data_IF_118103495933
#
_entry.id   IF_118103495933
#
_cell.length_a   1.000
_cell.length_b   1.000
_cell.length_c   1.000
_cell.angle_alpha   90.00
_cell.angle_beta   90.00
_cell.angle_gamma   90.00
#
_symmetry.space_group_name_H-M   'P 1'
#
loop_
_entity.id
_entity.type
_entity.pdbx_description
1 polymer ?
#
# COMPACT_ATOMS: atom_id res chain seq x y z
N UNK A 1 12.97 2.01 -0.45
CA UNK A 1 13.57 2.15 0.94
C UNK A 1 14.21 3.83 0.79
N UNK A 2 15.65 3.12 0.10
CA UNK A 2 16.81 4.43 -0.08
C UNK A 2 16.06 5.62 -0.94
N UNK A 3 15.55 5.39 -2.24
CA UNK A 3 14.90 6.67 -2.74
C UNK A 3 14.27 7.25 -1.96
N UNK A 4 13.33 6.97 -1.23
CA UNK A 4 12.65 7.91 -0.39
C UNK A 4 13.66 8.83 0.70
N UNK A 5 14.31 8.05 1.44
CA UNK A 5 15.27 8.81 2.50
C UNK A 5 16.61 9.88 1.37
N UNK A 6 16.53 9.78 0.29
CA UNK A 6 17.25 10.20 -0.79
C UNK A 6 16.56 11.54 -0.98
N UNK A 7 15.26 11.46 -1.23
CA UNK A 7 14.21 12.64 -1.80
C UNK A 7 13.69 13.50 -0.17
N UNK A 8 14.20 13.07 1.07
CA UNK A 8 13.85 13.10 2.27
C UNK A 8 12.03 13.47 2.05
N UNK A 9 11.52 12.50 1.63
CA UNK A 9 10.02 11.63 1.35
C UNK A 9 9.87 10.60 2.77
N UNK A 10 8.56 10.79 3.48
CA UNK A 10 8.24 9.94 4.21
C UNK A 10 7.71 8.70 3.25
N UNK A 11 7.84 7.59 4.18
CA UNK A 11 7.17 6.42 2.97
C UNK A 11 6.46 5.71 3.83
N UNK A 12 5.04 5.34 3.19
CA UNK A 12 4.14 5.08 3.47
C UNK A 12 3.61 3.35 3.02
N UNK A 13 3.41 2.59 3.89
CA UNK A 13 2.64 1.19 3.20
C UNK A 13 1.12 1.52 3.08
N UNK A 14 0.67 0.78 1.94
CA UNK A 14 -0.62 1.00 1.65
C UNK A 14 -0.78 -0.71 1.32
N UNK A 15 -2.39 -1.15 1.83
CA UNK A 15 -2.67 -2.31 1.37
C UNK A 15 -4.04 -3.41 2.09
N UNK A 16 -4.94 -3.06 1.06
CA UNK A 16 -6.39 -3.10 1.87
C UNK A 16 -6.21 -4.86 1.81
N UNK A 17 -5.49 -5.91 1.56
CA UNK A 17 -5.76 -7.10 1.52
C UNK A 17 -6.22 -7.30 0.44
N UNK A 18 -7.09 -8.77 0.36
CA UNK A 18 -7.67 -9.16 -0.82
C UNK A 18 -9.00 -8.67 -0.12
N UNK A 19 -9.55 -8.08 -0.87
CA UNK A 19 -10.97 -7.55 -1.16
C UNK A 19 -11.40 -7.40 -2.42
N UNK A 20 -13.09 -7.47 -2.67
CA UNK A 20 -13.83 -7.35 -3.66
C UNK A 20 -14.65 -5.64 -3.50
N UNK A 21 -14.11 -4.81 -5.08
CA UNK A 21 -14.30 -3.72 -4.97
C UNK A 21 -15.01 -3.19 -6.40
N UNK A 22 -16.37 -3.27 -6.29
CA UNK A 22 -16.76 -2.61 -7.86
C UNK A 22 -15.82 -1.93 -8.78
N UNK A 23 -15.07 -1.24 -8.96
CA UNK A 23 -13.89 -0.73 -9.34
C UNK A 23 -12.74 -0.70 -9.02
N UNK A 24 -11.76 -1.77 -9.21
CA UNK A 24 -10.12 -1.91 -9.09
C UNK A 24 -9.78 -0.51 -9.57
N UNK A 25 -9.75 -0.14 -10.95
CA UNK A 25 -9.52 1.11 -11.12
C UNK A 25 -9.27 2.39 -10.41
N UNK A 26 -10.83 2.63 -10.36
CA UNK A 26 -10.75 3.73 -9.26
C UNK A 26 -10.19 3.77 -7.65
N UNK A 27 -10.34 2.19 -6.99
CA UNK A 27 -9.73 2.83 -6.24
C UNK A 27 -8.26 2.31 -5.98
N UNK A 28 -7.30 2.53 -7.55
CA UNK A 28 -6.27 2.30 -7.80
C UNK A 28 -5.93 3.74 -7.80
N UNK A 29 -6.88 4.68 -8.46
CA UNK A 29 -6.65 6.22 -8.91
C UNK A 29 -7.07 6.82 -7.35
N UNK A 30 -7.47 6.64 -6.87
CA UNK A 30 -7.74 7.12 -5.76
C UNK A 30 -6.92 7.34 -4.54
N UNK A 31 -5.78 6.02 -4.29
CA UNK A 31 -4.53 5.44 -4.06
C UNK A 31 -3.91 6.70 -4.25
N UNK A 32 -2.95 6.60 -5.63
CA UNK A 32 -2.35 7.15 -6.50
C UNK A 32 -2.23 8.84 -6.25
N UNK A 33 -3.67 9.43 -6.22
CA UNK A 33 -3.90 10.80 -6.17
C UNK A 33 -3.11 11.03 -4.66
N UNK A 34 -4.16 10.23 -3.93
CA UNK A 34 -3.85 10.62 -2.39
C UNK A 34 -2.18 10.23 -1.88
N UNK A 35 -1.48 9.58 -2.49
CA UNK A 35 -0.08 9.43 -2.68
C UNK A 35 0.89 10.88 -3.07
N UNK A 36 0.12 11.08 -4.21
CA UNK A 36 0.95 12.47 -4.63
C UNK A 36 0.22 13.55 -3.95
N UNK A 37 -0.86 13.84 -3.65
CA UNK A 37 -1.45 14.56 -2.92
C UNK A 37 -0.99 15.11 -1.45
N UNK A 38 -0.42 13.95 -0.74
CA UNK A 38 0.32 13.65 0.65
C UNK A 38 1.61 13.91 0.57
N UNK A 39 2.37 14.14 -1.16
CA UNK A 39 3.77 14.22 -1.27
C UNK A 39 4.65 13.01 -0.67
N UNK A 40 4.17 11.99 -0.60
CA UNK A 40 4.97 10.77 0.06
C UNK A 40 5.20 10.19 -0.66
N UNK A 41 6.48 8.77 -0.83
CA UNK A 41 6.92 7.60 -1.29
C UNK A 41 5.82 6.59 -0.53
N UNK A 42 5.20 5.56 -1.85
CA UNK A 42 4.46 4.22 -1.09
C UNK A 42 4.94 3.37 -1.64
N UNK A 43 4.68 2.24 -0.96
CA UNK A 43 4.87 0.77 -0.81
C UNK A 43 3.58 0.39 -1.05
N UNK A 44 2.94 0.02 -2.17
CA UNK A 44 1.95 -0.69 -2.17
C UNK A 44 2.12 -2.02 -2.33
N UNK A 45 0.75 -2.69 -1.51
CA UNK A 45 0.67 -4.14 -1.52
C UNK A 45 -1.25 -4.09 -2.20
N UNK A 46 -1.05 -4.24 -3.55
CA UNK A 46 -2.58 -4.01 -4.00
C UNK A 46 -3.10 -5.39 -3.85
N UNK A 47 -4.43 -6.25 -3.45
CA UNK A 47 -5.43 -7.27 -3.24
C UNK A 47 -6.41 -6.88 -3.73
N UNK A 48 -6.83 -6.01 -4.82
CA UNK A 48 -8.29 -5.29 -4.56
C UNK A 48 -8.43 -5.73 -6.31
N UNK A 49 -9.96 -6.56 -6.92
CA UNK A 49 -10.02 -7.24 -7.97
C UNK A 49 -11.68 -7.09 -7.91
N UNK A 50 -12.77 -7.21 -9.04
CA UNK A 50 -14.00 -7.27 -9.29
C UNK A 50 -14.60 -8.21 -8.84
N UNK A 51 -13.38 -9.66 -8.71
CA UNK A 51 -14.10 -10.93 -7.73
C UNK A 51 -13.24 -11.62 -7.35
N UNK A 52 -13.88 -12.27 -6.39
CA UNK A 52 -12.62 -12.72 -5.59
C UNK A 52 -11.97 -14.26 -6.14
N UNK A 53 -10.64 -14.31 -6.08
CA UNK A 53 -10.13 -15.08 -6.67
C UNK A 53 -9.46 -15.10 -7.92
N UNK A 54 -9.75 -13.82 -8.35
CA UNK A 54 -9.11 -13.11 -9.63
C UNK A 54 -7.50 -13.24 -9.80
N UNK A 55 -7.34 -13.47 -10.76
CA UNK A 55 -5.78 -13.69 -10.99
C UNK A 55 -4.55 -12.12 -11.08
N UNK A 56 -5.99 -11.57 -11.85
CA UNK A 56 -5.59 -9.91 -12.33
C UNK A 56 -5.73 -9.18 -10.45
N UNK A 57 -6.21 -9.70 -9.29
CA UNK A 57 -6.32 -8.80 -7.94
C UNK A 57 -4.99 -7.99 -7.83
N UNK A 58 -3.28 -8.81 -8.57
CA UNK A 58 -1.88 -8.14 -8.30
C UNK A 58 -1.94 -7.22 -9.49
N UNK A 59 -2.59 -7.52 -10.87
CA UNK A 59 -2.52 -6.66 -11.82
C UNK A 59 -2.55 -5.33 -11.30
N UNK A 60 -2.05 -4.26 -11.90
CA UNK A 60 -1.98 -2.93 -11.80
C UNK A 60 -2.17 -2.36 -13.42
N UNK A 61 -4.03 -1.52 -13.00
CA UNK A 61 -4.98 -1.42 -14.09
C UNK A 61 -4.35 -0.07 -15.20
N UNK A 62 -3.37 0.56 -14.29
CA UNK A 62 -2.64 2.18 -14.72
C UNK A 62 -1.30 2.16 -14.38
N UNK A 63 -0.83 2.98 -15.43
CA UNK A 63 0.87 3.20 -15.39
C UNK A 63 0.97 3.93 -13.87
N UNK A 64 1.97 3.54 -12.60
CA UNK A 64 1.92 4.20 -11.69
C UNK A 64 2.88 5.45 -11.69
N UNK A 65 2.61 6.29 -11.22
CA UNK A 65 4.11 6.96 -10.80
C UNK A 65 5.06 6.64 -9.83
N UNK A 66 6.00 7.61 -10.55
CA UNK A 66 7.65 7.01 -9.26
C UNK A 66 7.66 6.79 -8.27
N UNK A 67 6.63 7.85 -7.76
CA UNK A 67 6.11 8.32 -6.26
C UNK A 67 5.78 6.60 -5.36
N UNK A 68 5.38 5.65 -6.36
CA UNK A 68 4.38 4.51 -5.59
C UNK A 68 4.91 3.25 -6.37
N UNK A 69 5.35 2.15 -5.77
CA UNK A 69 5.84 0.60 -6.22
C UNK A 69 5.13 -0.07 -5.14
N UNK A 70 4.57 -1.17 -6.34
CA UNK A 70 3.90 -2.07 -6.07
C UNK A 70 4.50 -3.07 -6.02
N UNK A 71 4.64 -3.14 -4.59
CA UNK A 71 5.87 -4.64 -4.23
C UNK A 71 5.14 -5.72 -3.82
N UNK A 72 3.60 -6.26 -4.27
CA UNK A 72 2.57 -7.38 -3.98
C UNK A 72 3.01 -8.09 -2.57
N UNK A 73 3.24 -8.88 -2.23
CA UNK A 73 3.60 -9.84 -0.84
C UNK A 73 4.60 -9.52 -0.70
N UNK A 74 4.83 -9.20 0.44
CA UNK A 74 6.19 -8.53 1.14
C UNK A 74 5.62 -8.74 2.84
N UNK A 75 6.89 -9.54 3.73
CA UNK A 75 6.87 -9.67 5.21
C UNK A 75 6.81 -8.52 5.51
N UNK A 76 5.74 -8.49 6.67
CA UNK A 76 5.36 -6.76 7.51
C UNK A 76 6.27 -6.84 8.36
N UNK A 77 6.71 -7.72 8.89
CA UNK A 77 8.06 -7.86 10.41
C UNK A 77 9.20 -7.46 9.89
N UNK A 78 9.61 -7.44 8.72
CA UNK A 78 10.81 -6.70 7.95
C UNK A 78 9.91 -5.61 7.26
N UNK A 79 8.85 -5.10 6.69
CA UNK A 79 8.66 -3.66 5.88
C UNK A 79 8.26 -3.11 6.90
N UNK A 80 7.86 -2.87 7.76
CA UNK A 80 7.18 -2.09 8.85
C UNK A 80 8.44 -1.97 9.77
N UNK A 81 9.64 -2.18 9.94
CA UNK A 81 10.66 -1.46 11.03
C UNK A 81 10.98 -0.24 9.73
N UNK A 82 10.53 0.06 8.55
CA UNK A 82 11.68 0.56 7.65
C UNK A 82 10.88 1.48 6.85
N UNK A 83 9.07 1.94 7.14
CA UNK A 83 8.18 2.63 6.89
C UNK A 83 7.81 3.96 7.81
N UNK A 84 6.85 4.80 7.76
CA UNK A 84 6.89 6.17 8.53
C UNK A 84 5.15 5.85 9.26
N UNK A 85 4.41 4.94 7.99
CA UNK A 85 3.28 4.93 8.57
C UNK A 85 2.65 3.61 7.40
N UNK A 86 1.14 2.93 8.15
CA UNK A 86 0.36 1.89 7.45
C UNK A 86 -1.15 2.38 7.42
N UNK A 87 -1.52 2.71 6.21
CA UNK A 87 -2.81 2.49 6.11
C UNK A 87 -3.50 1.02 5.37
N UNK A 88 -4.45 0.33 6.39
CA UNK A 88 -4.87 -1.18 5.84
C UNK A 88 -6.45 -1.19 6.11
N UNK A 89 -6.91 -2.03 5.73
CA UNK A 89 -8.42 -2.66 5.78
C UNK A 89 -8.68 -2.76 7.14
N UNK A 90 -7.85 -3.09 8.29
CA UNK A 90 -7.94 -3.20 9.94
C UNK A 90 -8.33 -4.89 9.97
N UNK A 91 -7.87 -5.62 9.09
CA UNK A 91 -7.25 -7.34 9.24
C UNK A 91 -6.52 -7.34 10.91
N UNK A 92 -7.02 -8.29 11.69
CA UNK A 92 -6.08 -8.28 12.88
C UNK A 92 -4.38 -8.88 12.34
N UNK A 93 -3.80 -9.55 11.77
CA UNK A 93 -2.68 -9.76 11.31
C UNK A 93 -2.16 -8.45 11.02
N UNK A 94 -2.60 -7.84 9.97
CA UNK A 94 -1.36 -5.97 9.79
C UNK A 94 -1.88 -5.31 10.96
N UNK A 95 -3.01 -4.99 11.58
CA UNK A 95 -3.03 -4.47 12.93
C UNK A 95 -1.91 -4.48 13.88
N UNK A 96 -2.02 -6.28 14.16
CA UNK A 96 -1.35 -6.35 15.14
C UNK A 96 0.09 -6.02 15.20
N UNK A 97 0.73 -5.89 13.43
CA UNK A 97 2.03 -5.76 13.21
C UNK A 97 2.35 -4.06 13.24
N UNK A 98 1.26 -3.01 12.72
CA UNK A 98 1.75 -1.58 12.47
C UNK A 98 1.18 -1.45 14.30
N UNK A 99 0.74 -2.11 15.23
CA UNK A 99 1.18 -1.57 16.64
C UNK A 99 2.32 -1.80 17.11
N UNK A 100 2.60 -3.42 16.45
CA UNK A 100 3.72 -3.58 17.44
C UNK A 100 5.34 -2.86 16.91
N UNK A 101 4.72 -2.39 15.67
CA UNK A 101 6.17 -1.54 15.39
C UNK A 101 5.85 0.06 15.44
N UNK A 102 5.11 0.85 16.24
CA UNK A 102 4.65 1.74 16.67
C UNK A 102 4.43 2.53 15.36
N UNK A 103 3.56 2.18 14.38
CA UNK A 103 2.98 2.99 12.95
C UNK A 103 1.86 3.62 13.45
N UNK A 104 1.79 5.09 12.99
CA UNK A 104 0.92 5.43 12.71
C UNK A 104 -0.16 4.87 11.86
N UNK A 105 -1.21 4.57 12.62
CA UNK A 105 -2.11 3.50 11.37
C UNK A 105 -3.24 4.08 11.11
N UNK A 106 -4.04 3.91 9.67
CA UNK A 106 -4.70 4.29 9.04
C UNK A 106 -5.98 3.17 8.52
#
# INVERSE_FOLDING_TARGET
MGKARDDNKKLVYIGFGSIVVEDPTELTRAVVEAVLASDVRCILNKGWSERLGSKNSKEIEMELPCEIYNSGNIPHDWLFTQIDAAVHHGGSGTTGASLRFGLPTI
#
